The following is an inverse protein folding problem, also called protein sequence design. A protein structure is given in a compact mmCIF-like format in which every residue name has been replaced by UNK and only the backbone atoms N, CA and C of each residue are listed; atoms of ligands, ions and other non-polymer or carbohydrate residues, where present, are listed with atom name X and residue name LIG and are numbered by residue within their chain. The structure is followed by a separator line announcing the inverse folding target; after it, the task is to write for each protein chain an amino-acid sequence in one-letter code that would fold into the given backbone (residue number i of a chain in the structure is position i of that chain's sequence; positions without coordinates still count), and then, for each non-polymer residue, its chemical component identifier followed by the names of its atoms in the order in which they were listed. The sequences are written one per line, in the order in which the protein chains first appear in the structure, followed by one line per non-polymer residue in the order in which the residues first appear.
data_IF_974733480904
#
_entry.id   IF_974733480904
#
_cell.length_a   1.000
_cell.length_b   1.000
_cell.length_c   1.000
_cell.angle_alpha   90.00
_cell.angle_beta   90.00
_cell.angle_gamma   90.00
#
_symmetry.space_group_name_H-M   'P 1'
#
loop_
_entity.id
_entity.type
_entity.pdbx_description
1 polymer ?
#
# COMPACT_ATOMS: atom_id res chain seq x y z
N UNK A 1 -10.95 -4.26 -28.94
CA UNK A 1 -11.10 -4.73 -28.13
C UNK A 1 -10.16 -6.35 -28.88
N UNK A 2 -9.48 -7.43 -28.40
CA UNK A 2 -9.33 -8.45 -28.76
C UNK A 2 -10.20 -9.68 -27.84
N UNK A 3 -11.01 -9.64 -28.41
CA UNK A 3 -11.99 -10.45 -27.54
C UNK A 3 -10.97 -11.80 -26.85
N UNK A 4 -10.10 -12.35 -27.59
CA UNK A 4 -9.36 -13.85 -26.85
C UNK A 4 -8.52 -13.18 -25.70
N UNK A 5 -8.50 -12.22 -25.47
CA UNK A 5 -7.98 -11.71 -24.54
C UNK A 5 -8.57 -11.34 -23.17
N UNK A 6 -8.22 -11.72 -22.11
CA UNK A 6 -8.80 -11.67 -20.84
C UNK A 6 -9.00 -10.48 -20.36
N UNK A 7 -10.11 -9.46 -19.35
CA UNK A 7 -10.35 -8.45 -18.99
C UNK A 7 -9.16 -8.44 -17.85
N UNK A 8 -8.62 -7.75 -17.59
CA UNK A 8 -7.67 -7.66 -16.06
C UNK A 8 -8.61 -6.66 -15.09
N UNK A 9 -8.96 -6.94 -13.94
CA UNK A 9 -9.69 -6.38 -12.91
C UNK A 9 -8.69 -6.17 -11.70
N UNK A 10 -7.93 -5.08 -11.14
CA UNK A 10 -7.35 -5.10 -10.58
C UNK A 10 -8.17 -4.42 -9.19
N UNK A 11 -7.65 -5.11 -7.74
CA UNK A 11 -8.40 -4.89 -6.82
C UNK A 11 -7.51 -4.35 -5.73
N UNK A 12 -7.56 -2.97 -5.69
CA UNK A 12 -6.90 -2.06 -4.57
C UNK A 12 -6.94 -2.01 -3.58
N UNK A 13 -5.73 -2.58 -2.22
CA UNK A 13 -6.42 -2.67 -1.36
C UNK A 13 -4.99 -1.89 -0.52
N UNK A 14 -5.37 -1.84 0.91
CA UNK A 14 -3.86 -1.77 1.50
C UNK A 14 -3.39 -2.64 1.78
N UNK A 15 -3.53 -4.23 2.21
CA UNK A 15 -3.15 -5.19 2.18
C UNK A 15 -3.21 -4.87 4.13
N UNK A 16 -2.30 -5.39 4.96
CA UNK A 16 -1.62 -5.99 6.21
C UNK A 16 -0.62 -6.95 6.27
N UNK A 17 -0.23 -6.84 7.47
CA UNK A 17 1.02 -8.14 7.51
C UNK A 17 0.41 -9.64 8.29
N UNK A 18 1.19 -10.30 7.17
CA UNK A 18 0.81 -11.77 6.99
C UNK A 18 1.56 -12.25 8.66
N UNK A 19 2.21 -12.17 8.75
CA UNK A 19 2.58 -12.10 10.51
C UNK A 19 3.50 -11.19 11.38
N UNK A 20 3.31 -11.92 12.63
CA UNK A 20 4.19 -10.64 13.49
C UNK A 20 5.11 -9.88 13.00
N UNK A 21 6.38 -10.79 12.76
CA UNK A 21 7.66 -10.01 12.23
C UNK A 21 7.22 -8.95 10.80
N UNK A 22 6.36 -9.51 10.31
CA UNK A 22 5.94 -8.13 9.72
C UNK A 22 4.89 -6.93 9.13
N UNK A 23 4.93 -7.27 11.18
CA UNK A 23 4.14 -5.82 11.33
C UNK A 23 5.11 -4.31 11.48
N UNK A 24 5.97 -4.15 11.74
CA UNK A 24 7.59 -3.27 11.62
C UNK A 24 7.55 -2.87 10.20
N UNK A 25 7.74 -3.90 9.18
CA UNK A 25 7.75 -3.28 7.93
C UNK A 25 6.22 -2.70 7.10
N UNK A 26 5.34 -3.27 7.63
CA UNK A 26 4.19 -2.81 6.87
C UNK A 26 3.69 -1.20 7.39
N UNK A 27 4.01 -1.00 8.68
CA UNK A 27 4.01 0.30 10.01
C UNK A 27 4.75 1.16 9.10
N UNK A 28 6.46 0.91 8.64
CA UNK A 28 7.17 1.61 8.09
C UNK A 28 6.64 2.28 7.00
N UNK A 29 5.99 1.28 6.00
CA UNK A 29 5.46 1.97 4.61
C UNK A 29 4.24 2.75 4.98
N UNK A 30 3.56 2.26 5.87
CA UNK A 30 2.22 3.33 5.95
C UNK A 30 2.56 4.82 6.38
N UNK A 31 3.64 5.08 7.15
CA UNK A 31 4.01 6.06 8.20
C UNK A 31 4.91 6.95 6.88
N UNK A 32 5.33 6.43 6.32
CA UNK A 32 6.49 7.06 5.32
C UNK A 32 5.62 7.20 4.07
N UNK A 33 4.47 6.84 3.83
CA UNK A 33 3.43 7.53 2.68
C UNK A 33 2.96 9.15 3.57
N UNK A 34 3.08 10.14 2.47
CA UNK A 34 2.82 11.43 2.69
C UNK A 34 1.71 11.53 2.10
N UNK A 35 1.28 11.29 0.87
CA UNK A 35 -0.46 10.89 0.92
C UNK A 35 -1.54 10.49 2.09
N UNK A 36 -1.28 9.49 2.55
CA UNK A 36 -1.94 9.11 3.58
C UNK A 36 -2.04 9.69 5.30
N UNK A 37 -0.15 9.48 5.04
CA UNK A 37 -0.11 10.43 6.96
C UNK A 37 0.73 11.44 6.88
N UNK A 38 0.34 12.76 7.36
CA UNK A 38 1.25 13.44 7.57
C UNK A 38 1.38 13.83 8.84
N UNK A 39 2.96 13.50 9.12
CA UNK A 39 3.60 13.67 10.44
C UNK A 39 4.09 15.14 11.05
N UNK A 40 4.22 15.73 11.74
CA UNK A 40 4.34 16.97 12.07
C UNK A 40 5.78 16.89 12.05
N UNK A 41 6.69 17.55 11.20
CA UNK A 41 8.11 18.08 10.54
C UNK A 41 8.36 16.89 9.02
N UNK A 42 7.83 16.42 8.87
CA UNK A 42 7.36 15.52 7.38
C UNK A 42 7.46 16.47 6.16
N UNK A 43 7.78 17.85 6.34
CA UNK A 43 7.80 18.76 4.88
C UNK A 43 8.72 19.95 5.55
N UNK A 44 9.50 19.75 5.72
CA UNK A 44 10.47 20.61 5.88
C UNK A 44 11.71 20.77 4.42
#
# INVERSE_FOLDING_TARGET
MNPDKPTGLVLLNMGGPDSVEAVEPFLYRLFSDRELIQLPLGAL
#
